data_IF_657687015897
#
_entry.id   IF_657687015897
#
_cell.length_a   1.000
_cell.length_b   1.000
_cell.length_c   1.000
_cell.angle_alpha   90.00
_cell.angle_beta   90.00
_cell.angle_gamma   90.00
#
_symmetry.space_group_name_H-M   'P 1'
#
loop_
_entity.id
_entity.type
_entity.pdbx_description
1 polymer ?
#
# COMPACT_ATOMS: atom_id res chain seq x y z
N UNK A 1 3.09 29.30 -8.13
CA UNK A 1 3.13 27.73 -7.43
C UNK A 1 2.89 27.94 -6.37
N UNK A 2 2.30 27.31 -5.43
CA UNK A 2 2.25 27.03 -3.82
C UNK A 2 3.49 26.21 -3.96
N UNK A 3 4.03 26.23 -2.24
CA UNK A 3 4.69 25.24 -1.75
C UNK A 3 4.28 24.16 -0.77
N UNK A 4 5.02 22.84 -1.02
CA UNK A 4 4.23 21.91 0.10
C UNK A 4 4.77 21.78 1.41
N UNK A 5 4.65 21.51 1.98
CA UNK A 5 5.09 21.54 3.48
C UNK A 5 4.46 20.02 4.05
N UNK A 6 5.90 19.37 4.81
CA UNK A 6 5.37 18.33 5.65
C UNK A 6 5.39 18.75 7.14
N UNK A 7 3.90 19.18 7.79
CA UNK A 7 3.83 19.53 9.13
C UNK A 7 3.77 18.09 10.02
N UNK A 8 4.16 17.30 9.73
CA UNK A 8 3.80 15.85 10.78
C UNK A 8 4.40 14.57 9.98
N UNK A 9 5.01 13.94 10.98
CA UNK A 9 5.16 12.56 10.24
C UNK A 9 5.24 11.15 11.46
N UNK A 10 5.21 10.42 11.15
CA UNK A 10 5.04 9.56 11.75
C UNK A 10 5.33 7.71 11.24
N UNK A 11 5.63 6.73 12.38
CA UNK A 11 5.84 5.05 11.17
C UNK A 11 5.72 4.95 12.25
N UNK A 12 5.56 3.49 11.91
CA UNK A 12 5.56 2.16 12.90
C UNK A 12 6.73 1.71 13.14
N UNK A 13 7.48 0.82 13.79
CA UNK A 13 8.88 0.09 13.68
C UNK A 13 8.57 -0.94 12.28
N UNK A 14 9.90 -0.69 11.76
CA UNK A 14 9.68 -1.99 10.39
C UNK A 14 9.87 -3.33 11.04
N UNK A 15 8.63 -4.00 11.50
CA UNK A 15 9.21 -5.37 11.29
C UNK A 15 9.53 -6.33 10.67
N UNK A 16 10.36 -7.60 11.05
CA UNK A 16 11.09 -8.38 9.78
C UNK A 16 9.95 -9.37 9.45
N UNK A 17 10.01 -10.02 8.72
CA UNK A 17 9.02 -11.05 8.20
C UNK A 17 9.15 -12.16 9.37
N UNK A 18 7.86 -12.58 9.12
CA UNK A 18 7.41 -13.38 11.12
C UNK A 18 7.65 -13.00 11.66
N UNK A 19 8.02 -11.62 11.94
CA UNK A 19 8.74 -10.95 13.34
C UNK A 19 7.00 -10.56 14.43
N UNK A 20 7.34 -9.26 14.82
CA UNK A 20 6.32 -9.21 16.14
C UNK A 20 5.34 -8.49 15.27
N UNK A 21 5.23 -8.15 14.35
CA UNK A 21 4.20 -7.39 13.76
C UNK A 21 3.28 -8.40 12.67
N UNK A 22 3.64 -9.75 12.89
CA UNK A 22 2.85 -10.59 12.00
C UNK A 22 1.68 -10.89 11.97
N UNK A 23 1.14 -10.94 13.48
CA UNK A 23 -0.11 -11.28 13.93
C UNK A 23 -0.93 -9.92 13.81
N UNK A 24 -0.62 -8.43 13.19
CA UNK A 24 -1.37 -7.22 12.84
C UNK A 24 -1.85 -7.30 11.37
N UNK A 25 -2.99 -7.08 11.35
CA UNK A 25 -3.50 -7.06 9.87
C UNK A 25 -2.78 -6.10 9.54
N UNK A 26 -2.99 -5.74 7.93
CA UNK A 26 -1.92 -4.95 7.32
C UNK A 26 -3.01 -3.67 7.15
N UNK A 27 -4.31 -3.86 7.21
CA UNK A 27 -5.13 -2.63 6.88
C UNK A 27 -5.76 -1.94 8.62
N UNK A 28 -5.64 -2.76 9.59
CA UNK A 28 -5.19 -1.86 10.80
C UNK A 28 -3.87 -1.55 10.87
N UNK A 29 -2.55 -1.93 10.70
CA UNK A 29 -1.66 -1.81 10.10
C UNK A 29 -1.52 -0.58 9.66
N UNK A 30 -1.85 0.02 8.49
CA UNK A 30 -2.45 1.40 8.22
C UNK A 30 -2.82 2.34 8.51
N UNK A 31 -3.35 2.30 10.09
CA UNK A 31 -4.62 2.99 10.28
C UNK A 31 -3.72 3.53 11.69
N UNK A 32 -2.78 2.90 12.18
CA UNK A 32 -2.14 3.51 13.18
C UNK A 32 -1.36 4.73 13.18
N UNK A 33 -0.60 4.63 11.95
CA UNK A 33 0.01 6.16 11.78
C UNK A 33 -1.21 7.18 11.83
N UNK A 34 -2.03 7.41 11.24
CA UNK A 34 -3.29 8.59 10.64
C UNK A 34 -3.66 8.56 12.39
N UNK A 35 -4.21 7.56 12.96
CA UNK A 35 -4.95 7.55 14.32
C UNK A 35 -4.21 8.43 15.49
N UNK A 36 -2.29 8.17 15.30
CA UNK A 36 -1.71 8.70 15.83
C UNK A 36 -1.42 10.17 15.94
N UNK A 37 -1.25 10.25 14.29
CA UNK A 37 -1.42 11.74 13.83
C UNK A 37 -2.40 12.78 14.45
N UNK A 38 -3.48 12.02 14.58
CA UNK A 38 -5.06 12.67 14.88
C UNK A 38 -4.62 13.01 16.24
N UNK A 39 -4.16 11.76 17.20
CA UNK A 39 -3.82 12.20 18.56
C UNK A 39 -2.98 13.22 18.94
N UNK A 40 -1.62 13.08 18.17
CA UNK A 40 -1.17 14.11 18.33
C UNK A 40 -1.44 15.61 17.91
N UNK A 41 -2.54 16.15 17.07
CA UNK A 41 -2.70 17.05 16.58
C UNK A 41 -4.77 17.29 16.91
N UNK A 42 -4.96 17.70 18.39
CA UNK A 42 -6.30 17.40 18.78
C UNK A 42 -7.39 18.68 17.90
N UNK A 43 -6.45 19.65 17.99
CA UNK A 43 -6.83 21.13 17.10
C UNK A 43 -7.69 21.09 15.92
N UNK A 44 -6.72 19.96 15.15
CA UNK A 44 -6.83 19.86 13.48
C UNK A 44 -8.18 19.54 13.62
N UNK A 45 -9.46 20.27 12.68
CA UNK A 45 -10.34 20.18 11.98
C UNK A 45 -10.00 18.78 10.67
N UNK A 46 -9.88 17.15 11.10
CA UNK A 46 -9.55 16.11 10.35
C UNK A 46 -10.36 15.94 8.90
N UNK A 47 -11.77 17.01 8.95
CA UNK A 47 -13.13 17.11 7.89
C UNK A 47 -12.11 18.02 6.58
N UNK A 48 -10.82 18.76 6.94
CA UNK A 48 -10.35 19.36 6.01
C UNK A 48 -9.28 18.75 5.44
N UNK A 49 -9.19 17.55 5.62
CA UNK A 49 -8.38 16.24 4.92
C UNK A 49 -8.95 16.07 3.35
N UNK A 50 -8.42 16.58 2.48
CA UNK A 50 -8.67 16.51 1.04
C UNK A 50 -8.58 15.13 0.44
N UNK A 51 -7.53 14.38 0.47
CA UNK A 51 -7.52 13.15 0.31
C UNK A 51 -6.68 11.98 1.17
N UNK A 52 -6.36 11.14 1.30
CA UNK A 52 -5.54 10.05 1.63
C UNK A 52 -4.57 9.38 0.82
N UNK A 53 -3.48 9.18 0.30
CA UNK A 53 -2.96 8.63 -0.88
C UNK A 53 -1.80 7.70 -0.25
N UNK A 54 -2.11 6.66 -0.13
CA UNK A 54 -0.86 4.91 0.62
C UNK A 54 -0.43 4.65 -0.68
N UNK A 55 1.06 3.99 -0.61
CA UNK A 55 1.75 3.17 -1.28
C UNK A 55 1.22 1.81 -0.69
N UNK A 56 0.77 0.45 -1.81
CA UNK A 56 0.84 -0.70 -1.17
C UNK A 56 1.22 -1.46 -2.48
N UNK A 57 2.11 -2.27 -3.14
CA UNK A 57 2.26 -3.19 -4.06
C UNK A 57 1.39 -4.37 -3.60
N UNK A 58 1.48 -5.10 -2.96
CA UNK A 58 0.81 -6.38 -2.68
C UNK A 58 -0.57 -6.68 -3.57
N UNK A 59 -1.80 -5.71 -2.14
CA UNK A 59 -2.95 -5.81 -2.95
C UNK A 59 -4.00 -7.24 -2.77
N UNK A 60 -3.34 -7.83 -2.18
CA UNK A 60 -3.91 -9.37 -2.51
C UNK A 60 -4.31 -9.82 -1.52
N UNK A 61 -4.32 -9.55 -0.08
CA UNK A 61 -5.34 -10.22 1.13
C UNK A 61 -5.87 -8.99 2.02
N UNK A 62 -5.73 -8.38 3.10
CA UNK A 62 -6.28 -7.76 4.00
C UNK A 62 -5.87 -6.31 3.49
N UNK A 63 -4.98 -5.88 2.83
CA UNK A 63 -4.60 -4.79 1.88
C UNK A 63 -5.32 -4.36 0.44
N UNK A 64 -6.21 -5.30 0.36
CA UNK A 64 -6.96 -4.97 -0.63
C UNK A 64 -8.22 -4.12 -0.89
N UNK A 65 -8.52 -3.79 -1.84
CA UNK A 65 -10.37 -2.85 -1.86
C UNK A 65 -9.57 -1.30 -1.34
N UNK A 66 -8.39 -0.89 -2.22
CA UNK A 66 -8.26 0.68 -2.01
C UNK A 66 -7.82 0.73 -0.01
N UNK A 67 -6.27 0.14 0.11
CA UNK A 67 -5.89 0.35 1.56
C UNK A 67 -6.20 1.67 2.55
N UNK A 68 -5.77 2.91 1.60
CA UNK A 68 -5.64 4.00 2.23
C UNK A 68 -7.14 4.28 2.88
N UNK A 69 -8.32 4.12 1.96
CA UNK A 69 -9.59 4.00 2.36
C UNK A 69 -9.89 3.33 3.48
N UNK A 70 -9.44 2.22 3.49
CA UNK A 70 -9.63 1.05 4.67
C UNK A 70 -9.26 1.82 6.07
N UNK A 71 -7.82 2.63 5.65
CA UNK A 71 -6.80 2.99 6.62
C UNK A 71 -7.26 4.18 7.65
N UNK A 72 -7.91 5.00 6.21
CA UNK A 72 -8.57 6.49 6.97
C UNK A 72 -10.33 6.16 7.73
N UNK A 73 -10.65 4.64 7.64
CA UNK A 73 -12.26 4.87 8.05
C UNK A 73 -11.75 4.02 9.07
N UNK A 74 -10.92 3.09 9.41
CA UNK A 74 -10.60 2.37 10.70
C UNK A 74 -9.57 3.57 11.66
N UNK A 75 -9.25 4.09 11.42
CA UNK A 75 -8.37 5.58 11.91
C UNK A 75 -9.27 6.39 12.57
N UNK A 76 -10.50 6.48 12.01
CA UNK A 76 -11.21 7.22 12.62
C UNK A 76 -11.61 8.54 12.01
N UNK A 77 -11.21 8.68 10.36
CA UNK A 77 -11.58 10.02 9.69
C UNK A 77 -12.70 10.06 9.36
N UNK A 78 -13.53 11.38 9.38
CA UNK A 78 -14.40 11.65 9.09
C UNK A 78 -14.88 10.46 7.28
N UNK A 79 -16.30 10.26 7.24
CA UNK A 79 -16.35 9.32 6.17
C UNK A 79 -16.18 10.08 5.01
N UNK A 80 -16.31 11.74 5.10
CA UNK A 80 -16.47 12.55 3.96
C UNK A 80 -14.91 12.75 3.05
N UNK A 81 -13.62 12.35 3.98
CA UNK A 81 -12.40 11.78 3.71
C UNK A 81 -11.91 10.96 2.27
N UNK A 82 -11.87 11.28 1.53
CA UNK A 82 -11.28 10.24 0.60
C UNK A 82 -10.39 9.69 0.52
N UNK A 83 -10.03 8.24 -0.30
CA UNK A 83 -8.17 7.93 0.02
C UNK A 83 -8.22 7.06 -1.26
N UNK A 84 -6.83 6.81 -1.80
CA UNK A 84 -6.64 6.73 -3.26
C UNK A 84 -5.57 5.67 -2.24
N UNK A 85 -5.30 4.14 -3.50
CA UNK A 85 -4.00 3.43 -2.56
C UNK A 85 -3.34 3.67 -4.41
N UNK A 86 -1.85 3.47 -4.26
CA UNK A 86 -1.27 3.60 -5.82
C UNK A 86 -0.26 2.67 -5.31
N UNK A 87 0.23 1.70 -6.53
CA UNK A 87 1.38 0.55 -6.95
C UNK A 87 2.55 1.27 -7.85
N UNK A 88 3.69 1.41 -7.46
CA UNK A 88 4.88 1.81 -8.05
C UNK A 88 5.66 0.89 -7.24
N UNK A 89 5.55 -0.46 -7.18
CA UNK A 89 6.42 -1.74 -6.42
C UNK A 89 7.33 -0.74 -5.32
N UNK A 90 8.28 -1.00 -4.76
CA UNK A 90 8.70 -0.67 -3.85
C UNK A 90 9.36 1.01 -3.57
N UNK A 91 8.31 1.64 -4.82
CA UNK A 91 9.01 3.67 -5.12
C UNK A 91 7.62 3.44 -4.34
N UNK A 92 5.87 2.78 -3.91
CA UNK A 92 4.90 3.55 -3.73
C UNK A 92 4.73 4.70 -2.45
N UNK A 93 5.35 4.27 -1.37
CA UNK A 93 5.48 5.23 -0.23
C UNK A 93 5.63 6.60 -0.88
N UNK A 94 6.72 6.62 -2.05
CA UNK A 94 7.39 7.79 -2.29
C UNK A 94 6.68 8.58 -3.04
N UNK A 95 6.08 7.97 -3.81
CA UNK A 95 5.01 8.19 -4.59
C UNK A 95 4.25 8.09 -4.51
N UNK A 96 3.40 7.92 -3.65
CA UNK A 96 2.15 8.46 -2.91
C UNK A 96 2.18 10.57 -2.24
N UNK A 97 4.13 10.05 -1.23
CA UNK A 97 3.97 11.86 -0.92
C UNK A 97 4.54 12.48 -1.98
N UNK A 98 5.15 11.98 -3.32
CA UNK A 98 5.07 13.23 -4.56
C UNK A 98 4.34 13.47 -5.16
N UNK A 99 2.96 12.52 -4.76
CA UNK A 99 1.35 12.40 -5.68
C UNK A 99 1.04 13.70 -4.93
N UNK A 100 0.94 13.78 -2.88
CA UNK A 100 -0.25 14.68 -2.45
C UNK A 100 0.75 16.14 -2.89
N UNK A 101 2.33 16.04 -3.00
CA UNK A 101 3.05 17.21 -2.95
C UNK A 101 2.75 17.73 -3.96
N UNK A 102 2.36 17.14 -5.27
CA UNK A 102 2.13 17.74 -6.85
C UNK A 102 0.42 18.65 -6.57
N UNK A 103 -0.08 17.55 -6.06
CA UNK A 103 -2.20 17.83 -5.80
C UNK A 103 -1.79 19.46 -5.11
N UNK A 104 -1.09 19.25 -4.04
CA UNK A 104 -0.78 20.59 -3.05
C UNK A 104 -0.15 22.05 -3.62
N UNK A 105 0.77 21.93 -4.46
CA UNK A 105 1.60 22.95 -5.20
C UNK A 105 0.99 23.02 -6.93
N UNK A 106 -0.28 22.31 -7.04
CA UNK A 106 -1.09 22.48 -8.29
C UNK A 106 -2.44 23.86 -8.00
N UNK A 107 -2.87 23.59 -6.74
CA UNK A 107 -3.92 24.07 -5.43
C UNK A 107 -5.29 23.02 -5.90
N UNK A 108 -4.72 21.94 -6.03
CA UNK A 108 -6.23 20.60 -6.11
C UNK A 108 -6.60 20.32 -4.66
N UNK A 109 -5.29 20.38 -3.62
CA UNK A 109 -5.38 20.19 -2.51
C UNK A 109 -5.06 20.79 -1.42
N UNK A 110 -5.41 21.60 -0.19
CA UNK A 110 -4.83 22.30 0.71
C UNK A 110 -4.10 21.74 1.86
N UNK A 111 -5.09 20.41 2.16
CA UNK A 111 -4.26 19.30 3.34
C UNK A 111 -4.68 17.81 2.66
N UNK A 112 -3.74 17.09 3.04
CA UNK A 112 -3.51 15.76 2.69
C UNK A 112 -2.85 14.46 3.60
N UNK A 113 -3.00 13.41 3.75
CA UNK A 113 -2.71 12.50 4.17
C UNK A 113 -1.46 11.76 2.73
N UNK A 114 0.08 11.09 3.08
CA UNK A 114 0.74 10.59 2.39
C UNK A 114 1.37 9.26 3.20
N UNK A 115 1.55 8.27 2.31
CA UNK A 115 1.89 6.86 3.11
C UNK A 115 2.41 5.74 2.82
N UNK A 116 1.94 4.88 3.44
CA UNK A 116 2.08 3.25 2.87
C UNK A 116 2.00 2.37 3.91
N UNK A 117 1.93 1.19 3.32
CA UNK A 117 1.89 -0.03 4.15
C UNK A 117 2.48 -1.45 3.19
N UNK A 118 2.98 -1.88 4.06
CA UNK A 118 3.46 -3.31 3.70
C UNK A 118 3.33 -4.51 4.29
N UNK A 119 2.71 -5.53 4.21
CA UNK A 119 3.35 -7.01 5.10
C UNK A 119 3.33 -7.92 4.21
N UNK A 120 4.56 -8.42 4.39
CA UNK A 120 4.77 -9.73 3.62
C UNK A 120 4.66 -10.89 4.53
N UNK A 121 4.22 -10.66 5.35
CA UNK A 121 4.41 -11.76 6.64
C UNK A 121 2.65 -12.10 6.85
N UNK A 122 2.05 -11.40 6.05
CA UNK A 122 0.40 -11.85 6.20
C UNK A 122 -0.13 -11.89 4.57
N UNK A 123 0.86 -11.65 3.90
CA UNK A 123 0.52 -11.68 2.11
C UNK A 123 -0.51 -13.57 2.24
N UNK A 124 -1.14 -13.54 1.34
CA UNK A 124 -2.28 -14.76 1.24
C UNK A 124 -1.03 -15.40 -0.04
N UNK A 125 -1.99 -16.84 0.03
CA UNK A 125 -1.78 -17.63 -1.01
C UNK A 125 -2.88 -17.56 -2.01
N UNK A 126 -2.69 -17.19 -3.39
CA UNK A 126 -3.54 -17.33 -4.23
C UNK A 126 -3.96 -18.27 -5.38
N UNK A 127 -4.64 -18.37 -6.11
CA UNK A 127 -4.97 -19.54 -6.63
C UNK A 127 -5.69 -19.24 -8.08
N UNK A 128 -5.21 -19.16 -9.36
CA UNK A 128 -5.91 -19.13 -10.65
C UNK A 128 -7.14 -19.94 -10.53
N UNK A 129 -8.40 -19.54 -11.35
CA UNK A 129 -9.34 -20.25 -11.64
C UNK A 129 -8.89 -21.17 -12.45
N UNK A 130 -9.38 -22.51 -12.77
CA UNK A 130 -8.93 -23.56 -13.49
C UNK A 130 -9.70 -22.77 -14.95
N UNK A 131 -8.62 -23.23 -16.19
CA UNK A 131 -9.22 -23.01 -17.15
C UNK A 131 -10.19 -23.73 -18.27
N UNK A 132 -10.16 -24.88 -17.55
CA UNK A 132 -11.56 -25.81 -18.04
C UNK A 132 -11.65 -26.46 -16.76
N UNK A 133 -13.04 -27.26 -17.23
CA UNK A 133 -13.77 -28.36 -16.71
C UNK A 133 -13.35 -29.56 -16.24
N UNK A 134 -12.97 -29.61 -15.09
CA UNK A 134 -12.41 -30.74 -14.12
C UNK A 134 -11.27 -31.23 -14.23
N UNK A 135 -10.33 -29.83 -14.05
CA UNK A 135 -8.90 -29.58 -14.45
C UNK A 135 -8.53 -30.63 -12.86
N UNK A 136 -7.46 -31.40 -12.86
CA UNK A 136 -7.32 -32.18 -11.80
C UNK A 136 -5.73 -31.18 -11.17
N UNK A 137 -5.43 -30.02 -11.69
CA UNK A 137 -4.29 -29.82 -11.34
C UNK A 137 -4.55 -28.15 -11.28
N UNK A 138 -4.05 -27.70 -9.78
CA UNK A 138 -4.30 -26.13 -9.42
C UNK A 138 -2.88 -25.80 -8.88
N UNK A 139 -2.28 -24.66 -9.67
CA UNK A 139 -1.18 -24.10 -8.68
C UNK A 139 -1.18 -22.76 -7.75
N UNK A 140 -0.78 -23.25 -6.35
CA UNK A 140 -0.83 -22.03 -5.27
C UNK A 140 0.20 -21.63 -5.65
N UNK A 141 -0.16 -19.96 -5.62
CA UNK A 141 1.16 -19.00 -5.81
C UNK A 141 0.89 -18.39 -4.32
N UNK A 142 2.32 -18.11 -4.00
CA UNK A 142 2.82 -17.11 -3.11
C UNK A 142 2.96 -15.94 -3.02
N UNK A 143 2.42 -14.99 -2.64
CA UNK A 143 1.90 -13.11 -2.91
C UNK A 143 2.78 -12.73 -2.01
N UNK A 144 3.92 -13.17 -1.34
CA UNK A 144 4.61 -12.85 -0.27
C UNK A 144 5.41 -11.81 -0.95
N UNK A 145 5.94 -12.35 -1.82
CA UNK A 145 7.41 -11.37 -2.97
C UNK A 145 7.60 -11.85 -3.76
N UNK A 146 7.86 -10.89 -4.60
CA UNK A 146 8.10 -11.65 -6.29
C UNK A 146 6.73 -11.70 -7.27
N UNK A 147 6.84 -11.94 -8.52
CA UNK A 147 5.96 -11.79 -9.54
C UNK A 147 5.36 -13.26 -9.44
N UNK A 148 4.18 -13.71 -9.04
CA UNK A 148 3.02 -14.57 -9.95
C UNK A 148 2.08 -13.88 -10.77
N UNK A 149 1.76 -15.18 -11.06
CA UNK A 149 0.48 -15.51 -12.52
C UNK A 149 0.84 -14.60 -13.53
N UNK A 150 2.45 -14.37 -13.43
CA UNK A 150 3.16 -14.36 -14.86
C UNK A 150 2.31 -13.97 -16.03
N UNK A 151 2.62 -12.92 -16.78
CA UNK A 151 1.98 -13.38 -18.03
C UNK A 151 3.18 -14.17 -19.15
N UNK A 152 2.74 -14.73 -20.08
CA UNK A 152 3.89 -15.63 -20.59
C UNK A 152 4.77 -14.77 -21.20
N UNK A 153 4.15 -13.75 -22.31
CA UNK A 153 4.62 -12.63 -23.51
C UNK A 153 5.70 -11.82 -21.95
N UNK A 154 5.23 -11.45 -21.32
CA UNK A 154 5.91 -11.15 -20.27
C UNK A 154 7.44 -11.74 -20.18
N UNK A 155 7.32 -12.97 -19.90
CA UNK A 155 7.98 -13.77 -19.44
C UNK A 155 8.70 -13.62 -20.20
N UNK A 156 8.79 -14.40 -21.42
CA UNK A 156 9.05 -14.60 -22.83
C UNK A 156 10.34 -13.21 -23.19
N UNK A 157 9.99 -12.15 -23.51
CA UNK A 157 10.18 -10.63 -23.94
C UNK A 157 10.91 -9.74 -23.15
N UNK A 158 10.85 -10.04 -21.09
CA UNK A 158 11.46 -9.06 -20.32
C UNK A 158 11.63 -9.77 -19.16
N UNK A 159 11.74 -10.70 -18.79
CA UNK A 159 12.31 -11.55 -17.80
C UNK A 159 13.53 -11.39 -17.69
N UNK A 160 14.37 -10.49 -18.78
CA UNK A 160 16.02 -10.29 -18.52
C UNK A 160 16.46 -9.29 -18.08
N UNK A 161 15.55 -8.30 -17.91
CA UNK A 161 15.51 -6.86 -17.43
C UNK A 161 14.93 -7.38 -16.13
N UNK A 162 15.41 -8.14 -14.86
CA UNK A 162 14.88 -8.06 -13.49
C UNK A 162 15.24 -6.85 -13.16
N UNK A 163 13.91 -6.30 -12.58
CA UNK A 163 13.94 -5.51 -11.50
C UNK A 163 14.84 -6.10 -10.22
N UNK A 164 15.88 -4.98 -9.31
CA UNK A 164 16.37 -5.72 -8.46
C UNK A 164 15.79 -6.35 -7.16
N UNK A 165 14.50 -5.41 -6.73
CA UNK A 165 13.47 -6.61 -6.14
C UNK A 165 13.18 -7.81 -6.69
N UNK A 166 13.71 -8.59 -7.60
CA UNK A 166 13.31 -9.90 -8.44
C UNK A 166 14.93 -10.60 -8.14
N UNK A 167 15.80 -9.92 -8.11
CA UNK A 167 17.05 -10.93 -7.72
C UNK A 167 17.72 -10.81 -6.26
N UNK A 168 16.40 -10.96 -5.32
CA UNK A 168 16.44 -11.80 -4.25
C UNK A 168 15.89 -13.17 -4.20
N UNK A 169 14.80 -13.42 -5.30
CA UNK A 169 14.86 -14.63 -5.35
C UNK A 169 15.74 -15.73 -6.21
N UNK A 170 16.88 -15.31 -6.55
CA UNK A 170 17.81 -16.07 -7.06
C UNK A 170 19.13 -16.62 -6.08
N UNK A 171 18.71 -16.62 -5.06
CA UNK A 171 19.67 -17.49 -3.78
C UNK A 171 19.08 -18.92 -3.46
#
# INVERSE_FOLDING_TARGET
MSEAYICDAIRTPFGRFNGALASVRTDDLAALPIAELMARNPGLDWSLIDDVIYGCANQAGEDNRNVARMAALLAGLPISVPGATLNRLCGSGLDAVGSAARALRCGEAQLMIAGGVESMSRSPYVMAKAEQAFARSQQLEDTTIGWRLVNPKMKACLLYTSDAADDSLRV
#
